data_IF_831210714620
#
_entry.id   IF_831210714620
#
_cell.length_a   1.000
_cell.length_b   1.000
_cell.length_c   1.000
_cell.angle_alpha   90.00
_cell.angle_beta   90.00
_cell.angle_gamma   90.00
#
_symmetry.space_group_name_H-M   'P 1'
#
loop_
_entity.id
_entity.type
_entity.pdbx_description
1 polymer ?
#
# COMPACT_ATOMS: atom_id res chain seq x y z
N UNK A 1 -6.59 21.39 1.50
CA UNK A 1 -6.85 20.34 2.24
C UNK A 1 -8.38 19.99 2.52
N UNK A 2 -8.53 18.45 2.03
CA UNK A 2 -9.76 18.18 2.01
C UNK A 2 -10.01 16.91 2.74
N UNK A 3 -10.84 16.32 3.33
CA UNK A 3 -10.98 15.03 4.09
C UNK A 3 -12.78 14.39 2.94
N UNK A 4 -12.48 13.86 2.72
CA UNK A 4 -13.43 13.25 2.03
C UNK A 4 -14.05 11.67 2.61
N UNK A 5 -15.18 11.56 2.48
CA UNK A 5 -16.04 10.22 3.04
C UNK A 5 -16.76 9.49 1.73
N UNK A 6 -16.42 8.44 1.01
CA UNK A 6 -16.53 7.95 0.06
C UNK A 6 -17.40 6.77 0.11
N UNK A 7 -18.34 6.06 -0.82
CA UNK A 7 -18.55 5.01 -1.09
C UNK A 7 -17.93 3.80 -1.53
N UNK A 8 -18.07 3.04 -0.92
CA UNK A 8 -16.85 1.83 -1.89
C UNK A 8 -17.40 0.35 -1.79
N UNK A 9 -16.68 -0.90 -1.57
CA UNK A 9 -17.22 -2.37 -1.94
C UNK A 9 -15.89 -2.36 -0.53
N UNK A 10 -16.63 -3.39 0.14
CA UNK A 10 -15.30 -4.49 1.17
C UNK A 10 -15.28 -5.31 0.56
N UNK A 11 -14.25 -5.87 0.97
CA UNK A 11 -13.81 -7.59 -0.07
C UNK A 11 -14.21 -8.47 -0.19
N UNK A 12 -16.19 -8.68 0.38
CA UNK A 12 -17.08 -9.69 -0.02
C UNK A 12 -18.01 -8.72 -0.97
N UNK A 13 -17.53 -7.93 -1.36
CA UNK A 13 -18.47 -6.94 -2.70
C UNK A 13 -19.35 -5.78 -1.89
N UNK A 14 -19.76 -6.26 -0.55
CA UNK A 14 -20.69 -5.56 -0.32
C UNK A 14 -20.42 -4.07 -0.75
N UNK A 15 -21.79 -3.39 0.06
CA UNK A 15 -21.46 -1.58 -0.08
C UNK A 15 -21.18 -1.54 1.37
N UNK A 16 -19.88 -0.32 1.32
CA UNK A 16 -19.31 0.29 2.40
C UNK A 16 -18.46 1.75 2.03
N UNK A 17 -18.17 2.31 3.11
CA UNK A 17 -17.50 3.46 3.44
C UNK A 17 -16.12 3.21 4.05
N UNK A 18 -15.16 4.60 3.10
CA UNK A 18 -14.32 4.83 3.36
C UNK A 18 -13.66 6.20 3.47
N UNK A 19 -12.59 6.30 3.65
CA UNK A 19 -11.91 8.38 3.81
C UNK A 19 -10.71 8.30 3.51
N UNK A 20 -10.49 9.49 2.47
CA UNK A 20 -9.52 9.94 2.09
C UNK A 20 -8.87 11.32 2.08
N UNK A 21 -7.73 11.69 2.15
CA UNK A 21 -7.16 13.04 2.10
C UNK A 21 -7.06 13.55 0.41
N UNK A 22 -7.72 14.70 0.30
CA UNK A 22 -7.73 15.60 -1.48
C UNK A 22 -6.96 16.66 -0.73
N UNK A 23 -5.63 16.88 -1.25
CA UNK A 23 -4.90 18.33 -1.02
C UNK A 23 -4.68 18.57 -2.61
N UNK A 24 -5.05 19.92 -2.88
CA UNK A 24 -5.14 20.80 -3.64
C UNK A 24 -4.20 22.11 -3.98
N UNK A 25 -3.78 22.32 -5.34
CA UNK A 25 -2.83 23.08 -4.93
C UNK A 25 -2.89 24.69 -5.12
N UNK A 26 -2.28 25.80 -4.22
CA UNK A 26 -2.98 26.61 -4.21
C UNK A 26 -2.15 27.80 -5.05
N UNK A 27 -2.59 27.12 -6.88
CA UNK A 27 -2.09 27.96 -7.72
C UNK A 27 -2.76 28.80 -8.71
N UNK A 28 -4.18 28.54 -8.41
CA UNK A 28 -5.28 29.15 -9.18
C UNK A 28 -5.87 28.50 -10.15
N UNK A 29 -5.20 27.28 -10.48
CA UNK A 29 -5.13 26.79 -12.06
C UNK A 29 -6.68 25.69 -11.60
N UNK A 30 -7.71 26.20 -12.94
CA UNK A 30 -9.11 25.34 -12.98
C UNK A 30 -8.60 24.19 -13.39
N UNK A 31 -7.70 23.24 -14.50
CA UNK A 31 -7.53 22.32 -14.54
C UNK A 31 -6.28 21.33 -14.14
N UNK A 32 -6.19 20.25 -13.20
CA UNK A 32 -5.64 19.88 -12.54
C UNK A 32 -5.01 18.36 -12.56
N UNK A 33 -3.83 17.93 -13.05
CA UNK A 33 -3.14 16.64 -12.89
C UNK A 33 -3.01 16.29 -11.70
N UNK A 34 -3.75 14.82 -11.46
CA UNK A 34 -3.93 14.06 -10.20
C UNK A 34 -2.50 13.80 -10.15
N UNK A 35 -1.94 13.25 -8.96
CA UNK A 35 -1.11 12.60 -8.25
C UNK A 35 -2.12 11.89 -7.38
N UNK A 36 -2.59 10.40 -7.88
CA UNK A 36 -2.72 9.37 -6.79
C UNK A 36 -1.45 8.87 -6.00
N UNK A 37 -1.59 8.66 -4.34
CA UNK A 37 -0.88 8.16 -3.74
C UNK A 37 -1.19 7.15 -3.01
N UNK A 38 -0.85 6.06 -2.93
CA UNK A 38 -0.79 4.85 -2.00
C UNK A 38 -0.16 4.71 -1.21
N UNK A 39 -0.66 5.23 0.73
CA UNK A 39 0.39 4.76 1.92
C UNK A 39 0.84 3.82 2.26
N UNK A 40 1.77 3.37 2.97
CA UNK A 40 2.19 2.71 3.61
C UNK A 40 1.34 1.80 5.04
N UNK A 41 2.34 0.87 5.79
CA UNK A 41 1.48 -0.04 6.40
C UNK A 41 1.01 0.92 7.95
N UNK A 42 0.02 0.73 8.41
CA UNK A 42 -0.94 1.85 9.53
C UNK A 42 -1.71 0.70 10.07
N UNK A 43 -2.11 0.88 11.97
CA UNK A 43 -2.52 -0.20 12.41
C UNK A 43 -3.84 0.65 12.88
N UNK A 44 -3.48 2.24 13.70
CA UNK A 44 -4.03 2.87 14.10
C UNK A 44 -5.13 3.61 13.20
N UNK A 45 -6.72 3.65 13.57
CA UNK A 45 -7.46 4.81 12.34
C UNK A 45 -6.71 5.98 12.47
N UNK A 46 -6.26 6.65 13.25
CA UNK A 46 -6.02 7.64 13.72
C UNK A 46 -4.95 8.28 12.90
N UNK A 47 -3.86 7.30 12.28
CA UNK A 47 -2.66 8.05 11.55
C UNK A 47 -3.18 7.70 10.31
N UNK A 48 -4.40 7.38 9.96
CA UNK A 48 -4.36 7.69 8.41
C UNK A 48 -4.45 8.79 7.87
N UNK A 49 -4.07 9.32 6.46
CA UNK A 49 -3.58 10.96 5.81
C UNK A 49 -4.75 11.57 6.19
N UNK A 50 -6.61 11.03 6.12
CA UNK A 50 -7.06 12.25 5.92
C UNK A 50 -7.49 12.92 7.64
N UNK A 51 -6.88 11.90 8.63
CA UNK A 51 -7.53 12.59 9.78
C UNK A 51 -6.33 12.54 10.74
N UNK A 52 -4.99 12.05 10.32
CA UNK A 52 -3.88 12.94 11.25
C UNK A 52 -3.47 14.37 10.67
N UNK A 53 -2.92 14.75 11.72
CA UNK A 53 -2.50 15.98 11.67
C UNK A 53 -0.78 16.11 11.45
N UNK A 54 -0.33 14.84 11.51
CA UNK A 54 1.51 14.72 11.88
C UNK A 54 1.51 13.46 10.41
N UNK A 55 2.73 13.30 9.69
CA UNK A 55 3.09 11.90 9.63
C UNK A 55 3.38 12.25 8.19
N UNK A 56 4.51 10.71 7.73
CA UNK A 56 5.30 10.68 6.21
C UNK A 56 4.36 10.85 5.02
N UNK A 57 3.06 10.13 5.38
CA UNK A 57 1.87 10.01 4.58
C UNK A 57 1.02 11.10 4.13
N UNK A 58 0.63 11.61 5.06
CA UNK A 58 0.36 13.29 4.97
C UNK A 58 1.26 14.08 4.20
N UNK A 59 2.22 13.88 4.56
CA UNK A 59 3.48 14.78 4.52
C UNK A 59 3.77 14.68 2.59
N UNK A 60 3.77 13.25 2.02
CA UNK A 60 3.67 12.57 1.10
C UNK A 60 2.62 13.72 -0.35
N UNK A 61 1.15 13.48 0.53
CA UNK A 61 -0.01 14.30 -0.18
C UNK A 61 0.62 15.37 -0.66
N UNK A 62 0.68 16.08 0.34
CA UNK A 62 1.04 17.72 0.36
C UNK A 62 2.04 17.77 -0.47
N UNK A 63 3.24 17.40 -0.57
CA UNK A 63 4.35 17.18 -1.39
C UNK A 63 4.03 17.29 -2.91
N UNK A 64 3.31 16.55 -3.60
CA UNK A 64 2.23 16.30 -4.65
C UNK A 64 1.63 18.05 -5.00
N UNK A 65 1.05 18.07 -3.90
CA UNK A 65 0.02 19.37 -3.77
C UNK A 65 1.37 20.65 -4.03
N UNK A 66 2.32 20.60 -2.98
CA UNK A 66 3.30 21.92 -3.42
C UNK A 66 3.49 21.76 -4.87
N UNK A 67 3.79 20.35 -5.55
CA UNK A 67 4.58 20.32 -6.92
C UNK A 67 3.61 20.82 -7.91
N UNK A 68 2.17 21.35 -7.58
CA UNK A 68 1.36 21.83 -8.48
C UNK A 68 0.62 20.59 -9.14
N UNK A 69 0.12 19.40 -8.73
CA UNK A 69 -0.73 18.51 -8.48
C UNK A 69 -1.79 18.42 -7.84
N UNK A 70 -3.22 17.75 -8.44
CA UNK A 70 -4.14 17.66 -7.24
C UNK A 70 -3.36 16.12 -6.51
N UNK A 71 -3.04 16.20 -4.82
CA UNK A 71 -2.87 14.72 -4.38
C UNK A 71 -3.98 14.31 -4.12
N UNK A 72 -4.01 12.75 -4.13
CA UNK A 72 -5.04 12.21 -4.19
C UNK A 72 -4.63 10.75 -2.77
N UNK A 73 -5.15 10.95 -1.97
CA UNK A 73 -4.57 9.45 -1.25
C UNK A 73 -5.97 8.91 -0.66
N UNK A 74 -6.42 7.61 -0.52
CA UNK A 74 -7.42 7.02 0.25
C UNK A 74 -6.81 6.63 1.97
N UNK A 75 -7.63 6.78 2.87
CA UNK A 75 -6.87 5.62 4.02
C UNK A 75 -7.17 4.19 3.94
N UNK A 76 -7.63 3.88 2.98
CA UNK A 76 -8.19 2.32 2.53
C UNK A 76 -9.25 2.12 3.54
N UNK A 77 -9.69 0.37 3.55
CA UNK A 77 -10.59 0.47 4.09
C UNK A 77 -10.12 0.12 6.12
N UNK A 78 -11.09 0.45 6.78
CA UNK A 78 -10.79 0.19 7.92
C UNK A 78 -10.55 1.63 8.78
N UNK A 79 -9.09 2.06 7.87
CA UNK A 79 -8.93 2.97 8.44
C UNK A 79 -9.19 4.56 8.54
N UNK A 80 -9.11 5.97 9.22
CA UNK A 80 -9.49 7.07 9.05
C UNK A 80 -11.38 6.70 9.86
N UNK A 81 -12.05 7.16 8.95
CA UNK A 81 -13.37 7.09 9.21
C UNK A 81 -13.53 5.92 8.90
N UNK A 82 -12.97 5.29 8.02
CA UNK A 82 -13.85 3.87 7.53
C UNK A 82 -14.23 2.61 8.65
N UNK A 83 -15.48 1.71 8.31
CA UNK A 83 -15.75 0.98 9.49
C UNK A 83 -15.02 -0.10 9.71
N UNK A 84 -15.22 -1.09 10.74
CA UNK A 84 -14.14 -1.98 10.51
C UNK A 84 -12.72 -2.37 10.72
N UNK A 85 -12.27 -3.64 10.71
CA UNK A 85 -10.07 -4.05 10.87
C UNK A 85 -10.44 -3.58 9.68
N UNK A 86 -9.08 -2.77 9.03
CA UNK A 86 -8.09 -3.14 8.06
C UNK A 86 -7.75 -4.21 7.66
N UNK A 87 -8.37 -4.50 6.23
CA UNK A 87 -8.06 -5.86 5.28
C UNK A 87 -6.44 -5.60 4.72
N UNK A 88 -5.75 -5.57 5.96
CA UNK A 88 -4.15 -5.04 5.46
C UNK A 88 -3.50 -5.86 4.20
N UNK A 89 -3.10 -5.53 3.91
CA UNK A 89 -2.31 -6.18 2.37
C UNK A 89 -2.82 -6.62 1.54
N UNK A 90 -4.47 -6.64 1.17
CA UNK A 90 -5.35 -7.03 0.50
C UNK A 90 -5.50 -5.93 -0.63
N UNK A 91 -4.40 -6.42 -1.56
CA UNK A 91 -4.36 -5.67 -2.66
C UNK A 91 -5.94 -5.04 -3.78
N UNK A 92 -6.49 -6.46 -3.51
CA UNK A 92 -8.24 -5.97 -4.58
C UNK A 92 -8.61 -4.46 -3.51
N UNK A 93 -8.91 -4.98 -2.64
CA UNK A 93 -10.12 -4.10 -1.78
C UNK A 93 -8.80 -2.46 -1.59
N UNK A 94 -7.55 -2.68 -1.33
CA UNK A 94 -6.99 -1.19 -1.44
C UNK A 94 -6.98 -1.26 -3.12
N UNK A 95 -7.08 -1.50 -3.92
CA UNK A 95 -7.11 -0.56 -5.42
C UNK A 95 -8.71 -0.38 -5.24
N UNK A 96 -9.58 -0.75 -5.02
CA UNK A 96 -11.35 -0.62 -5.16
C UNK A 96 -11.26 0.40 -4.81
N UNK A 97 -10.62 0.68 -2.89
CA UNK A 97 -10.70 2.05 -2.37
C UNK A 97 -9.89 3.04 -2.93
N UNK A 98 -8.57 3.04 -3.53
CA UNK A 98 -8.03 3.74 -3.98
C UNK A 98 -8.89 4.46 -5.73
N UNK A 99 -9.49 3.47 -6.62
CA UNK A 99 -9.35 3.86 -7.03
C UNK A 99 -11.17 4.86 -6.85
N UNK A 100 -12.14 4.34 -5.82
CA UNK A 100 -13.32 5.48 -5.56
C UNK A 100 -12.88 6.56 -4.99
N UNK A 101 -11.48 6.85 -4.30
CA UNK A 101 -11.19 7.96 -4.18
C UNK A 101 -10.90 8.91 -4.90
N UNK A 102 -10.22 8.29 -5.71
CA UNK A 102 -9.92 9.37 -7.29
C UNK A 102 -11.19 9.82 -7.72
N UNK A 103 -12.50 9.33 -7.72
CA UNK A 103 -13.70 9.11 -8.17
C UNK A 103 -14.20 10.10 -7.44
N UNK A 104 -13.86 10.15 -5.99
CA UNK A 104 -14.55 11.30 -5.13
C UNK A 104 -14.05 12.12 -5.24
N UNK A 105 -13.13 12.73 -5.62
CA UNK A 105 -12.30 13.49 -5.45
C UNK A 105 -12.61 14.04 -6.73
N UNK A 106 -12.73 13.63 -7.74
CA UNK A 106 -12.68 14.49 -9.06
C UNK A 106 -14.21 14.88 -8.90
N UNK A 107 -15.33 14.44 -8.31
CA UNK A 107 -16.63 15.04 -7.96
C UNK A 107 -16.76 16.17 -7.15
N UNK A 108 -15.99 15.76 -6.02
CA UNK A 108 -15.59 17.25 -5.23
C UNK A 108 -14.89 18.52 -5.72
N UNK A 109 -14.46 18.19 -6.18
CA UNK A 109 -13.22 19.00 -7.36
C UNK A 109 -14.34 19.93 -8.31
N UNK A 110 -15.24 19.26 -9.26
CA UNK A 110 -16.06 19.89 -9.71
C UNK A 110 -16.67 20.90 -9.10
N UNK A 111 -17.37 20.31 -8.09
CA UNK A 111 -18.03 21.24 -7.10
C UNK A 111 -17.62 22.36 -6.31
N UNK A 112 -16.36 22.35 -6.68
CA UNK A 112 -15.62 24.15 -6.27
C UNK A 112 -14.80 24.13 -7.37
N UNK A 113 -15.37 24.76 -8.93
CA UNK A 113 -14.80 24.63 -9.72
C UNK A 113 -13.55 24.57 -9.88
N UNK A 114 -12.94 23.17 -9.91
CA UNK A 114 -11.51 22.38 -10.03
C UNK A 114 -11.94 21.02 -11.03
N UNK A 115 -11.02 21.33 -11.95
CA UNK A 115 -11.37 19.75 -12.81
C UNK A 115 -9.88 19.20 -12.77
N UNK A 116 -10.10 17.84 -12.09
CA UNK A 116 -9.49 16.48 -12.38
C UNK A 116 -9.06 16.38 -13.68
N UNK A 117 -7.55 16.42 -14.61
CA UNK A 117 -7.86 15.76 -15.91
C UNK A 117 -7.93 14.10 -16.10
N UNK A 118 -8.05 13.44 -17.11
CA UNK A 118 -8.23 12.55 -16.87
C UNK A 118 -7.26 11.49 -17.07
N UNK A 119 -5.45 11.80 -17.10
CA UNK A 119 -4.25 11.74 -16.85
C UNK A 119 -4.27 11.65 -15.47
N UNK A 120 -3.84 10.20 -14.86
CA UNK A 120 -3.48 10.37 -12.92
C UNK A 120 -2.07 9.75 -12.87
N UNK A 121 -1.13 10.20 -12.45
CA UNK A 121 0.39 9.88 -11.80
C UNK A 121 -0.55 8.97 -10.47
N UNK A 122 0.21 7.71 -10.41
CA UNK A 122 0.02 6.84 -9.62
C UNK A 122 1.32 6.27 -8.71
N UNK A 123 1.16 6.74 -7.37
CA UNK A 123 2.44 6.09 -6.46
C UNK A 123 1.70 5.34 -5.19
N UNK A 124 2.65 4.66 -4.92
CA UNK A 124 2.51 4.19 -3.20
C UNK A 124 3.81 3.64 -3.11
N UNK A 125 4.23 3.71 -1.37
CA UNK A 125 4.74 3.49 -0.71
C UNK A 125 4.44 2.24 0.52
N UNK A 126 5.56 1.48 0.41
CA UNK A 126 5.21 0.18 1.07
C UNK A 126 4.38 -0.99 0.76
N UNK A 127 3.58 -1.00 1.71
CA UNK A 127 1.96 -1.64 1.26
C UNK A 127 1.61 -0.88 0.04
N UNK A 128 1.51 0.59 -0.23
CA UNK A 128 0.53 1.00 -1.20
C UNK A 128 1.29 0.64 -2.50
N UNK A 129 2.41 0.12 -2.76
CA UNK A 129 3.40 -0.08 -3.82
C UNK A 129 2.52 -1.17 -4.60
N UNK A 130 2.39 -2.07 -4.40
CA UNK A 130 1.55 -3.59 -5.21
C UNK A 130 0.29 -2.54 -5.13
N UNK A 131 -0.76 -1.60 -4.55
CA UNK A 131 -1.82 -1.11 -4.87
C UNK A 131 -1.78 -0.11 -6.24
N UNK A 132 -0.60 0.78 -6.08
CA UNK A 132 -0.04 1.66 -7.39
C UNK A 132 0.21 1.03 -8.48
N UNK A 133 0.47 -0.41 -8.49
CA UNK A 133 0.49 -1.28 -9.40
C UNK A 133 -0.65 -1.72 -9.98
N UNK A 134 -1.32 -2.16 -9.16
CA UNK A 134 -2.92 -2.69 -9.54
C UNK A 134 -3.38 -2.03 -10.20
N UNK A 135 -3.72 -0.51 -8.88
CA UNK A 135 -4.74 0.55 -9.59
C UNK A 135 -3.95 0.93 -11.27
N UNK A 136 -3.12 1.39 -11.42
CA UNK A 136 -2.68 1.01 -12.95
C UNK A 136 -3.06 -0.03 -13.85
N UNK A 137 -2.87 -1.13 -13.72
CA UNK A 137 -3.79 -2.22 -14.34
C UNK A 137 -5.20 -2.29 -14.36
N UNK A 138 -5.77 -2.01 -13.59
CA UNK A 138 -7.24 -1.51 -13.48
C UNK A 138 -7.41 -0.59 -14.48
N UNK A 139 -6.59 0.69 -14.23
CA UNK A 139 -7.16 1.67 -15.17
C UNK A 139 -7.02 1.91 -16.59
N UNK A 140 -5.75 0.13 -16.98
CA UNK A 140 -5.52 0.04 -18.30
C UNK A 140 -6.53 -1.02 -18.63
N UNK A 141 -7.69 -1.23 -17.88
CA UNK A 141 -8.58 -2.94 -18.24
C UNK A 141 -9.93 -2.03 -18.26
N UNK A 142 -9.85 -0.23 -18.53
CA UNK A 142 -11.24 0.46 -19.09
C UNK A 142 -12.16 -0.52 -17.77
N UNK A 143 -11.87 -0.21 -16.51
CA UNK A 143 -12.35 -0.19 -15.08
C UNK A 143 -13.18 1.27 -14.48
N UNK A 144 -12.52 2.51 -15.38
CA UNK A 144 -13.14 4.06 -15.54
C UNK A 144 -13.19 4.53 -16.41
N UNK A 145 -14.72 5.31 -16.80
CA UNK A 145 -14.96 5.82 -17.93
C UNK A 145 -14.12 7.15 -18.00
N UNK A 146 -13.55 7.71 -16.87
CA UNK A 146 -12.66 9.28 -17.24
C UNK A 146 -11.44 8.93 -16.90
N UNK A 147 -10.78 7.80 -15.53
CA UNK A 147 -9.24 8.25 -15.30
C UNK A 147 -8.57 7.09 -16.29
N UNK A 148 -7.15 7.56 -16.79
CA UNK A 148 -6.40 6.70 -17.54
C UNK A 148 -5.24 7.15 -16.48
N UNK A 149 -4.18 5.97 -16.17
CA UNK A 149 -2.82 5.82 -15.98
C UNK A 149 -1.41 6.43 -16.92
N UNK A 150 -1.30 7.67 -16.25
CA UNK A 150 0.01 7.91 -17.58
C UNK A 150 1.63 8.04 -16.63
N UNK A 151 2.06 7.01 -15.52
CA UNK A 151 2.89 6.40 -14.72
C UNK A 151 2.74 6.06 -13.90
N UNK A 152 3.79 4.61 -13.56
CA UNK A 152 3.55 4.66 -11.78
C UNK A 152 5.15 4.62 -11.27
N UNK A 153 4.99 5.38 -10.09
CA UNK A 153 6.17 5.53 -9.42
C UNK A 153 5.65 4.81 -8.07
N UNK A 154 6.52 3.09 -7.43
CA UNK A 154 6.13 2.57 -6.71
C UNK A 154 7.70 2.08 -5.83
N UNK A 155 7.20 2.98 -4.83
CA UNK A 155 8.51 2.71 -3.47
C UNK A 155 8.34 1.50 -2.34
N UNK A 156 9.51 0.90 -2.67
CA UNK A 156 9.88 0.10 -1.49
C UNK A 156 8.64 -0.66 -1.27
N UNK A 157 7.86 -1.12 -2.33
CA UNK A 157 6.81 -2.26 -2.36
C UNK A 157 6.93 -3.21 -2.33
N UNK A 158 6.44 -4.35 -1.23
CA UNK A 158 6.26 -5.97 -1.14
C UNK A 158 5.70 -6.99 -2.39
N UNK A 159 6.23 -6.67 -3.38
CA UNK A 159 5.79 -7.46 -5.21
C UNK A 159 6.02 -8.82 -4.95
N UNK A 160 6.25 -9.42 -4.02
CA UNK A 160 6.42 -10.62 -4.17
C UNK A 160 6.59 -11.62 -2.81
N UNK A 161 5.37 -11.66 -2.26
CA UNK A 161 5.74 -12.18 -0.79
C UNK A 161 5.87 -13.66 -0.57
N UNK A 162 5.26 -13.98 -1.60
CA UNK A 162 5.58 -15.72 -1.48
C UNK A 162 7.44 -15.47 -1.53
N UNK A 163 7.68 -15.65 -3.21
CA UNK A 163 8.90 -16.38 -2.73
C UNK A 163 10.19 -14.83 -2.78
N UNK A 164 9.82 -13.58 -2.65
CA UNK A 164 10.68 -12.78 -1.82
C UNK A 164 10.85 -12.88 -0.58
N UNK A 165 9.26 -11.65 0.28
CA UNK A 165 9.47 -11.47 1.24
C UNK A 165 9.55 -12.47 2.72
N UNK A 166 8.57 -13.61 2.40
CA UNK A 166 8.40 -14.48 3.24
C UNK A 166 10.17 -15.68 3.79
N UNK A 167 10.63 -15.58 2.40
CA UNK A 167 11.88 -16.52 3.03
C UNK A 167 13.10 -15.14 3.27
N UNK A 168 12.70 -14.10 3.46
CA UNK A 168 13.69 -13.04 4.06
C UNK A 168 13.04 -12.75 5.41
N UNK A 169 12.11 -12.84 5.55
CA UNK A 169 11.04 -12.98 6.93
C UNK A 169 11.92 -14.13 7.86
N UNK A 170 11.61 -15.32 7.08
CA UNK A 170 12.29 -16.78 7.86
C UNK A 170 13.36 -16.82 8.15
N UNK A 171 14.32 -16.41 7.39
CA UNK A 171 15.90 -16.39 7.38
C UNK A 171 16.44 -14.92 8.13
N UNK A 172 15.67 -14.27 8.62
CA UNK A 172 16.48 -13.14 9.60
C UNK A 172 16.87 -11.84 8.57
N UNK A 173 16.75 -11.87 7.52
CA UNK A 173 17.33 -10.69 6.66
C UNK A 173 16.40 -9.32 6.97
N UNK A 174 15.09 -9.29 7.44
CA UNK A 174 14.14 -8.01 7.64
C UNK A 174 14.49 -7.76 8.89
N UNK A 175 14.22 -6.26 9.85
CA UNK A 175 14.71 -6.15 10.72
C UNK A 175 13.80 -6.83 11.85
N UNK A 176 14.14 -6.85 12.99
CA UNK A 176 13.08 -8.26 13.91
C UNK A 176 12.18 -7.84 14.69
N UNK A 177 11.88 -5.95 14.75
CA UNK A 177 10.62 -5.81 14.96
C UNK A 177 9.61 -5.76 14.22
N UNK A 178 10.12 -5.24 12.82
CA UNK A 178 9.35 -4.82 11.91
C UNK A 178 8.75 -6.12 11.72
N UNK A 179 9.58 -7.24 11.25
CA UNK A 179 9.12 -8.50 10.93
C UNK A 179 7.94 -9.25 11.86
N UNK A 180 8.34 -8.99 12.90
CA UNK A 180 7.43 -9.46 13.92
C UNK A 180 6.31 -8.54 13.69
N UNK A 181 6.00 -7.37 13.77
CA UNK A 181 5.01 -6.57 13.53
C UNK A 181 3.89 -6.80 12.33
N UNK A 182 4.69 -6.65 11.07
CA UNK A 182 4.14 -7.36 10.15
C UNK A 182 3.53 -8.43 9.95
N UNK A 183 4.63 -9.42 10.25
CA UNK A 183 4.12 -10.98 10.14
C UNK A 183 2.16 -10.93 10.96
N UNK A 184 2.95 -10.30 12.31
CA UNK A 184 1.75 -10.45 13.25
C UNK A 184 0.05 -9.64 12.44
N UNK A 185 0.12 -8.84 11.86
CA UNK A 185 -0.78 -8.18 11.55
C UNK A 185 -1.25 -8.97 10.43
N UNK A 186 -0.64 -9.04 9.27
CA UNK A 186 -0.62 -9.70 8.10
C UNK A 186 -1.65 -11.57 8.63
N UNK A 187 -0.94 -12.32 9.33
CA UNK A 187 -1.66 -13.63 9.65
C UNK A 187 -3.24 -13.09 10.31
N UNK A 188 -3.11 -12.26 11.26
CA UNK A 188 -4.14 -11.69 11.76
C UNK A 188 -5.50 -10.86 10.73
N UNK A 189 -5.25 -10.40 9.79
CA UNK A 189 -5.98 -9.11 8.98
C UNK A 189 -6.58 -10.57 8.06
N UNK A 190 -5.50 -11.37 7.41
CA UNK A 190 -5.50 -12.43 6.06
C UNK A 190 -6.81 -13.62 6.74
N UNK A 191 -6.48 -14.53 8.37
CA UNK A 191 -7.53 -14.97 8.64
C UNK A 191 -8.98 -14.51 8.66
N UNK A 192 -9.04 -13.29 8.76
CA UNK A 192 -10.31 -12.75 8.89
C UNK A 192 -11.24 -12.76 7.09
N UNK A 193 -9.69 -12.76 6.53
CA UNK A 193 -9.97 -12.26 5.14
C UNK A 193 -10.45 -13.99 4.37
N UNK A 194 -9.20 -15.40 4.56
CA UNK A 194 -9.16 -16.16 4.16
C UNK A 194 -9.40 -17.46 5.43
N UNK A 195 -9.58 -17.45 6.04
CA UNK A 195 -9.61 -18.73 7.25
C UNK A 195 -8.52 -19.13 7.03
N UNK A 196 -7.28 -19.18 7.63
CA UNK A 196 -6.37 -19.25 7.32
C UNK A 196 -6.13 -20.23 8.34
N UNK A 197 -6.63 -20.14 9.76
CA UNK A 197 -6.63 -20.74 10.81
C UNK A 197 -7.69 -21.11 11.84
N UNK A 198 -8.12 -21.95 12.54
CA UNK A 198 -9.81 -21.61 13.09
C UNK A 198 -9.41 -21.23 14.57
N UNK A 199 -8.34 -21.17 15.35
CA UNK A 199 -7.99 -20.31 16.47
C UNK A 199 -6.92 -20.09 16.46
N UNK A 200 -6.56 -18.78 17.28
CA UNK A 200 -5.28 -17.64 17.72
C UNK A 200 -3.92 -18.55 17.76
N UNK A 201 -4.31 -19.94 18.42
CA UNK A 201 -2.99 -21.12 19.01
C UNK A 201 -2.68 -21.55 18.19
N UNK A 202 -3.10 -21.98 17.35
CA UNK A 202 -2.52 -22.76 15.89
C UNK A 202 -1.54 -21.87 15.36
N UNK A 203 -1.05 -20.55 15.17
CA UNK A 203 0.00 -19.75 14.70
C UNK A 203 0.31 -19.31 15.65
N UNK A 204 -0.41 -18.59 16.83
CA UNK A 204 0.60 -17.45 17.67
C UNK A 204 1.01 -18.12 18.79
N UNK A 205 2.15 -18.20 19.46
CA UNK A 205 2.10 -18.60 20.98
C UNK A 205 1.72 -18.10 21.94
N UNK A 206 1.32 -18.61 23.37
CA UNK A 206 1.45 -18.06 24.18
C UNK A 206 2.56 -17.26 24.97
N UNK A 207 1.86 -15.65 25.44
CA UNK A 207 0.37 -15.55 26.02
C UNK A 207 -0.24 -14.63 24.80
N UNK A 208 0.22 -14.80 23.59
CA UNK A 208 0.04 -13.61 22.50
C UNK A 208 -0.94 -14.22 21.43
N UNK A 209 -1.35 -15.54 21.86
CA UNK A 209 -2.65 -16.36 21.36
C UNK A 209 -3.60 -15.30 21.90
N UNK A 210 -4.00 -14.98 22.45
CA UNK A 210 -5.29 -14.31 23.27
C UNK A 210 -5.08 -12.57 23.47
N UNK A 211 -3.98 -12.32 22.62
CA UNK A 211 -4.12 -10.86 22.79
C UNK A 211 -3.65 -10.15 21.44
N UNK A 212 -2.91 -10.84 20.81
CA UNK A 212 -2.84 -10.73 19.27
C UNK A 212 -3.56 -9.90 18.12
N UNK A 213 -4.87 -10.46 18.11
CA UNK A 213 -6.16 -10.33 17.40
C UNK A 213 -6.53 -8.89 18.07
N UNK A 214 -6.33 -8.42 18.87
CA UNK A 214 -7.17 -7.24 19.45
C UNK A 214 -6.09 -6.42 19.51
N UNK A 215 -4.82 -6.18 19.20
CA UNK A 215 -4.22 -5.15 18.82
C UNK A 215 -4.08 -4.83 17.26
N UNK A 216 -4.74 -5.24 16.07
CA UNK A 216 -5.02 -4.95 14.90
C UNK A 216 -6.32 -4.72 14.91
N UNK A 217 -7.58 -4.08 16.02
CA UNK A 217 -9.19 -3.64 16.10
C UNK A 217 -8.70 -2.24 14.88
N UNK A 218 -7.92 -1.53 15.09
CA UNK A 218 -7.70 -0.37 14.42
C UNK A 218 -7.65 0.91 15.52
N UNK A 219 -7.60 0.27 16.74
CA UNK A 219 -7.16 1.73 17.80
C UNK A 219 -6.11 1.90 18.57
N UNK A 220 -5.11 1.25 17.69
CA UNK A 220 -3.95 0.61 18.92
C UNK A 220 -2.60 1.18 17.96
N UNK A 221 -1.68 2.05 18.45
CA UNK A 221 -0.57 2.96 17.54
C UNK A 221 0.60 1.91 17.69
N UNK A 222 1.37 2.27 16.66
CA UNK A 222 2.50 1.47 16.54
C UNK A 222 3.48 0.97 17.51
N UNK A 223 4.04 1.86 18.55
CA UNK A 223 4.43 1.38 19.67
C UNK A 223 3.56 0.48 20.51
N UNK A 224 2.20 0.90 20.96
CA UNK A 224 1.72 -0.25 22.20
C UNK A 224 1.81 -1.24 21.38
N UNK A 225 1.20 -1.48 20.00
CA UNK A 225 1.70 -2.85 19.39
C UNK A 225 2.89 -3.47 20.03
N UNK A 226 3.64 -2.90 18.92
CA UNK A 226 5.75 -3.36 18.95
C UNK A 226 5.73 -4.03 20.77
N UNK A 227 5.54 -2.45 21.64
CA UNK A 227 5.62 -3.07 23.26
C UNK A 227 5.01 -4.12 23.76
N UNK A 228 4.12 -5.06 23.24
CA UNK A 228 2.60 -5.77 23.29
C UNK A 228 3.56 -7.33 22.25
N UNK A 229 4.27 -7.36 21.45
CA UNK A 229 4.59 -8.57 20.75
C UNK A 229 6.05 -9.07 21.55
N UNK A 230 6.49 -9.53 20.53
CA UNK A 230 8.08 -10.26 21.49
C UNK A 230 9.28 -9.87 20.53
N UNK A 231 10.10 -10.13 20.78
CA UNK A 231 11.23 -9.78 20.09
C UNK A 231 12.01 -10.45 18.80
N UNK A 232 11.11 -11.77 18.73
CA UNK A 232 11.55 -12.30 17.79
C UNK A 232 10.13 -13.00 16.84
N UNK A 233 10.06 -13.51 15.25
CA UNK A 233 9.24 -14.44 15.15
C UNK A 233 9.26 -15.78 15.70
N UNK A 234 9.82 -16.21 16.16
CA UNK A 234 10.29 -17.70 16.60
C UNK A 234 9.46 -17.28 18.33
N UNK A 235 9.58 -16.21 18.55
CA UNK A 235 8.97 -15.74 20.28
C UNK A 235 7.63 -15.82 19.98
N UNK A 236 7.07 -15.58 18.81
CA UNK A 236 5.84 -14.98 18.23
C UNK A 236 4.83 -16.38 17.80
N UNK A 237 5.82 -17.17 16.87
CA UNK A 237 4.57 -18.13 15.50
C UNK A 237 5.00 -19.36 16.45
N UNK A 238 3.97 -20.25 16.23
CA UNK A 238 4.07 -21.85 16.36
C UNK A 238 5.15 -22.59 15.55
N UNK A 239 5.89 -23.26 16.00
CA UNK A 239 6.02 -24.51 14.74
C UNK A 239 5.32 -24.76 13.61
N UNK A 240 3.87 -24.77 13.71
CA UNK A 240 3.07 -24.99 12.73
C UNK A 240 3.02 -23.76 11.65
N UNK A 241 2.84 -22.78 12.37
CA UNK A 241 2.92 -21.56 11.39
C UNK A 241 4.06 -20.64 10.62
N UNK A 242 5.48 -21.13 11.00
CA UNK A 242 6.39 -21.28 10.69
C UNK A 242 6.50 -22.66 9.70
N UNK A 243 5.92 -23.66 9.26
CA UNK A 243 5.85 -24.22 8.51
C UNK A 243 4.83 -24.54 7.63
N UNK A 244 3.87 -23.54 7.86
CA UNK A 244 2.72 -22.72 7.13
C UNK A 244 3.33 -21.74 6.01
N UNK A 245 4.12 -20.74 6.54
CA UNK A 245 4.60 -19.65 5.63
C UNK A 245 5.80 -20.18 5.20
N UNK A 246 6.61 -21.31 5.33
CA UNK A 246 7.62 -22.17 4.33
C UNK A 246 6.89 -22.78 3.26
N UNK A 247 5.54 -23.42 3.57
CA UNK A 247 4.73 -24.81 2.38
C UNK A 247 3.69 -23.95 2.20
N UNK A 248 3.31 -22.71 1.91
CA UNK A 248 1.67 -22.15 1.58
C UNK A 248 0.98 -22.81 1.21
N UNK A 249 -0.06 -23.68 1.43
CA UNK A 249 -1.11 -24.59 0.33
C UNK A 249 -2.54 -23.89 0.82
N UNK A 250 -3.82 -24.79 0.06
CA UNK A 250 -4.70 -24.16 0.54
C UNK A 250 -5.29 -22.90 0.13
N UNK A 251 -5.87 -22.07 1.01
CA UNK A 251 -6.40 -20.30 0.90
C UNK A 251 -5.15 -19.86 0.88
N UNK A 252 -4.28 -20.28 1.50
CA UNK A 252 -3.22 -19.34 2.36
C UNK A 252 -2.26 -18.71 0.66
N UNK A 253 -2.24 -20.10 0.30
CA UNK A 253 -1.46 -20.61 -1.35
C UNK A 253 -2.05 -19.40 -2.48
N UNK A 254 -3.49 -19.19 -2.53
CA UNK A 254 -4.62 -18.74 -3.35
C UNK A 254 -4.40 -17.49 -2.86
N UNK A 255 -4.67 -16.90 -2.11
CA UNK A 255 -4.19 -15.46 -1.53
C UNK A 255 -2.84 -14.93 -1.99
N UNK A 256 -1.87 -15.69 -1.64
CA UNK A 256 -0.69 -15.02 -1.79
C UNK A 256 -0.28 -15.32 -3.47
N UNK A 257 -0.63 -15.70 -4.45
CA UNK A 257 -1.08 -15.73 -5.93
C UNK A 257 -1.59 -14.38 -5.99
N UNK A 258 -2.74 -13.84 -5.55
CA UNK A 258 -3.65 -12.54 -5.84
C UNK A 258 -2.98 -11.70 -5.19
N UNK A 259 -2.05 -11.68 -4.34
CA UNK A 259 -0.95 -10.40 -3.92
C UNK A 259 0.50 -10.67 -4.44
N UNK A 260 0.22 -11.77 -5.05
CA UNK A 260 1.56 -11.35 -5.86
C UNK A 260 1.87 -11.18 -7.26
N UNK A 261 0.08 -10.89 -7.92
CA UNK A 261 0.17 -10.82 -8.91
C UNK A 261 0.20 -9.53 -9.86
N UNK A 262 0.32 -8.53 -8.74
CA UNK A 262 0.60 -6.97 -9.01
C UNK A 262 1.61 -6.67 -10.56
N UNK A 263 2.61 -7.98 -10.36
CA UNK A 263 3.46 -7.37 -11.73
C UNK A 263 3.61 -8.60 -12.75
N UNK A 264 2.34 -9.46 -12.49
CA UNK A 264 2.52 -10.52 -13.62
C UNK A 264 1.38 -10.20 -14.20
N UNK A 265 1.38 -10.91 -15.68
CA UNK A 265 0.34 -11.15 -16.64
C UNK A 265 -0.19 -10.02 -16.65
N UNK A 266 -0.07 -8.72 -17.06
CA UNK A 266 -0.08 -7.22 -18.06
C UNK A 266 1.00 -6.79 -18.17
N UNK A 267 0.37 -5.63 -19.59
CA UNK A 267 1.84 -5.10 -20.32
C UNK A 267 1.34 -3.52 -20.00
N UNK A 268 1.79 -2.86 -18.85
CA UNK A 268 1.16 -1.78 -18.64
C UNK A 268 1.02 -0.71 -19.56
N UNK A 269 2.11 -0.33 -20.86
CA UNK A 269 2.20 0.62 -21.85
C UNK A 269 2.02 1.91 -21.19
N UNK A 270 2.62 2.09 -20.08
CA UNK A 270 2.98 3.34 -19.09
C UNK A 270 4.13 3.33 -18.81
N UNK A 271 5.48 4.09 -18.86
CA UNK A 271 6.23 4.27 -17.81
C UNK A 271 6.16 3.66 -16.32
N UNK A 272 7.21 2.87 -15.89
CA UNK A 272 7.30 2.15 -14.41
C UNK A 272 8.31 2.62 -13.92
N UNK A 273 8.69 3.55 -12.57
CA UNK A 273 9.73 3.40 -11.85
C UNK A 273 9.40 2.15 -10.61
N UNK A 274 10.43 1.83 -9.91
CA UNK A 274 10.49 1.23 -9.00
C UNK A 274 11.82 1.87 -8.28
N UNK A 275 10.93 2.19 -7.05
CA UNK A 275 12.02 2.87 -6.35
C UNK A 275 12.30 2.32 -5.27
N UNK A 276 14.00 2.29 -4.62
CA UNK A 276 14.32 1.08 -3.48
C UNK A 276 15.75 1.44 -2.91
N UNK A 277 15.84 0.91 -1.67
CA UNK A 277 16.81 1.59 -0.81
C UNK A 277 17.98 0.35 -0.58
N UNK A 278 19.16 0.45 -0.59
CA UNK A 278 20.22 -0.39 -0.04
C UNK A 278 20.33 -0.90 1.02
N UNK A 279 19.30 0.47 2.31
CA UNK A 279 19.66 -0.22 3.35
C UNK A 279 18.23 -0.65 4.05
N UNK A 280 17.13 -0.59 3.07
CA UNK A 280 15.94 -1.15 3.28
C UNK A 280 15.90 -2.72 4.03
N UNK A 281 15.30 -2.91 5.42
CA UNK A 281 15.32 -3.91 5.94
C UNK A 281 13.87 -4.36 6.37
N UNK A 282 12.85 -3.44 5.90
CA UNK A 282 11.37 -3.76 6.18
C UNK A 282 10.86 -4.42 5.22
N UNK A 283 11.23 -4.02 4.05
CA UNK A 283 11.10 -4.94 2.75
C UNK A 283 12.44 -4.64 1.66
N UNK A 284 12.46 -6.32 1.41
CA UNK A 284 13.47 -6.12 0.60
C UNK A 284 13.79 -5.65 -0.59
N UNK A 285 15.65 -4.80 -1.14
CA UNK A 285 14.90 -4.71 -2.42
C UNK A 285 14.92 -5.55 -3.66
N UNK A 286 14.78 -7.59 -3.22
CA UNK A 286 14.40 -8.42 -3.99
C UNK A 286 13.20 -8.40 -4.80
N UNK A 287 12.36 -7.28 -3.85
CA UNK A 287 10.67 -7.18 -4.43
C UNK A 287 10.78 -6.31 -5.97
N UNK A 288 11.73 -5.47 -6.06
CA UNK A 288 11.53 -4.27 -7.26
C UNK A 288 12.65 -5.25 -8.26
N UNK A 289 13.75 -6.18 -7.77
CA UNK A 289 14.02 -6.55 -8.77
C UNK A 289 13.23 -7.49 -9.64
N UNK A 290 12.48 -8.89 -9.02
CA UNK A 290 11.50 -9.64 -9.09
C UNK A 290 10.38 -8.72 -10.10
N UNK A 291 9.81 -7.88 -9.58
CA UNK A 291 8.75 -7.01 -10.20
C UNK A 291 9.57 -6.71 -11.08
N UNK A 292 10.43 -6.26 -11.92
CA UNK A 292 11.38 -5.66 -12.40
C UNK A 292 11.14 -6.64 -13.62
N UNK A 293 11.63 -7.92 -13.84
CA UNK A 293 12.25 -9.22 -14.12
C UNK A 293 10.09 -9.92 -15.17
N UNK A 294 9.58 -10.08 -14.04
CA UNK A 294 8.59 -10.37 -14.61
C UNK A 294 7.93 -9.12 -15.36
N UNK A 295 7.81 -7.96 -15.45
CA UNK A 295 7.70 -6.85 -16.25
C UNK A 295 8.51 -7.16 -18.07
N UNK A 296 10.10 -7.23 -17.67
CA UNK A 296 10.97 -7.10 -18.76
C UNK A 296 10.32 -8.66 -19.08
N UNK A 297 10.06 -9.97 -18.90
CA UNK A 297 9.56 -10.94 -19.48
C UNK A 297 8.24 -10.47 -20.46
N UNK A 298 7.57 -9.81 -20.33
CA UNK A 298 6.42 -9.68 -21.10
C UNK A 298 6.75 -7.55 -22.02
N UNK A 299 8.21 -7.48 -22.49
CA UNK A 299 8.72 -6.75 -22.89
C UNK A 299 8.63 -5.27 -22.58
N UNK A 300 8.03 -4.91 -21.16
CA UNK A 300 8.22 -3.78 -20.17
C UNK A 300 9.20 -3.70 -19.32
N UNK A 301 10.00 -2.23 -19.48
CA UNK A 301 11.15 -1.38 -18.92
C UNK A 301 10.63 -0.73 -18.50
N UNK A 302 10.58 -1.53 -16.92
CA UNK A 302 10.42 -0.73 -15.39
C UNK A 302 11.91 -0.78 -14.83
N UNK A 303 12.21 0.41 -14.79
CA UNK A 303 13.52 1.04 -14.42
C UNK A 303 13.67 0.71 -12.50
N UNK A 304 14.31 0.44 -12.25
CA UNK A 304 15.02 0.60 -10.77
C UNK A 304 15.55 1.66 -10.35
N UNK A 305 15.19 2.58 -9.44
CA UNK A 305 15.73 3.56 -8.95
C UNK A 305 16.33 3.47 -7.42
N UNK A 306 17.44 3.29 -7.33
CA UNK A 306 18.30 3.59 -5.48
C UNK A 306 17.75 5.09 -5.60
N UNK A 307 17.15 5.47 -4.42
CA UNK A 307 17.11 6.58 -3.64
C UNK A 307 18.03 6.65 -2.52
N UNK A 308 19.18 6.07 -2.30
CA UNK A 308 20.33 5.68 -1.48
C UNK A 308 20.55 4.65 -0.26
N UNK A 309 21.47 4.79 0.40
CA UNK A 309 21.38 3.92 1.92
C UNK A 309 20.69 4.80 2.75
N UNK A 310 19.14 4.65 2.94
CA UNK A 310 18.00 5.17 3.80
C UNK A 310 17.52 4.00 4.13
N UNK A 311 17.01 4.14 5.57
CA UNK A 311 16.37 2.88 5.76
C UNK A 311 14.28 3.25 5.12
N UNK A 312 13.81 2.14 5.42
CA UNK A 312 12.61 2.45 4.63
C UNK A 312 11.97 3.66 5.15
N UNK A 313 11.68 4.24 5.96
CA UNK A 313 10.72 5.33 6.35
C UNK A 313 11.37 6.44 5.22
N UNK A 314 12.50 6.21 5.47
CA UNK A 314 13.09 7.52 4.82
C UNK A 314 13.38 6.86 3.28
N UNK A 315 13.16 6.05 2.90
CA UNK A 315 12.95 5.76 1.11
C UNK A 315 11.45 6.10 0.82
N UNK A 316 10.64 6.48 1.50
CA UNK A 316 9.08 6.97 0.95
C UNK A 316 9.57 8.60 1.01
N UNK A 317 10.55 9.11 1.75
CA UNK A 317 10.75 10.76 1.51
C UNK A 317 11.40 10.91 0.33
N UNK A 318 12.60 10.24 0.17
CA UNK A 318 13.80 10.15 -0.95
C UNK A 318 12.14 9.75 -2.27
N UNK A 319 11.47 8.72 -2.16
CA UNK A 319 11.16 7.82 -3.31
C UNK A 319 10.05 9.38 -3.59
N UNK A 320 9.54 9.36 -3.10
CA UNK A 320 8.07 10.40 -2.58
C UNK A 320 8.49 12.01 -3.81
N UNK A 321 9.76 12.70 -3.22
CA UNK A 321 10.63 13.59 -4.11
C UNK A 321 10.81 13.46 -5.21
N UNK A 322 11.74 11.80 -5.33
CA UNK A 322 12.22 11.57 -7.03
C UNK A 322 10.93 11.74 -7.93
N UNK A 323 9.79 10.66 -7.23
CA UNK A 323 8.46 10.99 -8.12
C UNK A 323 8.01 11.77 -8.07
N UNK A 324 7.96 13.20 -7.73
CA UNK A 324 7.43 14.53 -8.16
C UNK A 324 8.19 15.01 -8.94
N UNK A 325 9.53 15.22 -9.11
CA UNK A 325 10.27 15.87 -10.15
C UNK A 325 10.02 14.93 -11.62
N UNK A 326 10.22 13.42 -11.06
CA UNK A 326 9.51 12.22 -12.49
C UNK A 326 8.85 12.86 -13.18
N UNK A 327 7.25 13.22 -12.35
CA UNK A 327 6.01 13.23 -12.86
C UNK A 327 6.19 14.65 -13.64
N UNK A 328 6.71 15.95 -13.18
CA UNK A 328 7.23 17.14 -13.66
C UNK A 328 7.59 17.28 -14.88
N UNK A 329 8.58 16.14 -14.81
CA UNK A 329 9.80 16.40 -15.85
C UNK A 329 8.60 15.61 -17.29
N UNK A 330 8.19 14.78 -16.56
CA UNK A 330 7.28 13.60 -17.54
C UNK A 330 6.45 14.83 -18.53
N UNK A 331 5.40 15.68 -18.11
CA UNK A 331 4.68 16.41 -18.56
C UNK A 331 4.88 17.77 -18.46
N UNK A 332 6.24 18.90 -19.19
CA UNK A 332 5.95 20.12 -19.04
C UNK A 332 5.05 21.05 -19.12
N UNK A 333 4.56 21.70 -18.34
CA UNK A 333 3.23 22.49 -18.24
C UNK A 333 3.15 23.51 -19.83
#
# INVERSE_FOLDING_TARGET
>A
VYRLVYRTIDPDGHATTASGLLALPDNGEHDLKAVAFAHGTMADKADAPSVSEHGSELAATITYASAGFAGVTPDYLGLGLGPGPHPYSDVPSETTAYLDMLRAARAYSAGIERQLSREVYITGFSQGGPAAMNLARTLRGDADDWFRAAAVAAISGPFDIQATELPALLNNSLDPTSAVFYIAYFLVAWNRLHNLYQSPGEVFQAPYDTTVTDLFDGSHGLRDIVGSLPASIDGLLTPHALDMLRNPVGSFATALRVADDTCRDWTPGIPIRLYTSGKDRDVVAGNSVRCQALLRDRGVDASIIDVGEVNHLDSNRSGTAAAARWFLESHPS
#
